data_IF_653733932113
#
_entry.id   IF_653733932113
#
_cell.length_a   1.000
_cell.length_b   1.000
_cell.length_c   1.000
_cell.angle_alpha   90.00
_cell.angle_beta   90.00
_cell.angle_gamma   90.00
#
_symmetry.space_group_name_H-M   'P 1'
#
loop_
_entity.id
_entity.type
_entity.pdbx_description
1 polymer ?
#
# COMPACT_ATOMS: atom_id res chain seq x y z
N UNK A 1 -28.36 15.17 -8.41
CA UNK A 1 -27.20 16.43 -7.33
C UNK A 1 -26.28 15.17 -6.84
N UNK A 2 -27.27 14.99 -5.53
CA UNK A 2 -26.24 14.57 -4.26
C UNK A 2 -25.21 13.51 -4.62
N UNK A 3 -25.27 12.44 -5.59
CA UNK A 3 -24.59 11.70 -5.62
C UNK A 3 -23.45 12.07 -6.66
N UNK A 4 -23.13 13.23 -7.58
CA UNK A 4 -22.28 13.75 -8.40
C UNK A 4 -21.73 14.83 -7.06
N UNK A 5 -22.14 15.57 -6.38
CA UNK A 5 -21.62 16.35 -4.98
C UNK A 5 -20.51 15.07 -4.44
N UNK A 6 -21.13 14.37 -4.08
CA UNK A 6 -20.60 13.37 -3.11
C UNK A 6 -19.08 12.84 -3.81
N UNK A 7 -19.21 12.42 -5.30
CA UNK A 7 -17.97 11.75 -6.26
C UNK A 7 -16.88 13.62 -6.22
N UNK A 8 -17.49 14.53 -6.62
CA UNK A 8 -16.76 15.11 -6.65
C UNK A 8 -15.56 15.81 -5.22
N UNK A 9 -16.55 15.63 -4.00
CA UNK A 9 -16.26 16.58 -3.04
C UNK A 9 -15.14 15.18 -2.33
N UNK A 10 -15.32 13.71 -2.60
CA UNK A 10 -14.36 12.78 -2.60
C UNK A 10 -13.29 12.60 -3.40
N UNK A 11 -13.33 13.19 -4.46
CA UNK A 11 -12.39 13.26 -5.44
C UNK A 11 -11.51 14.33 -4.84
N UNK A 12 -11.98 15.35 -4.53
CA UNK A 12 -10.98 16.74 -4.31
C UNK A 12 -10.26 16.14 -3.04
N UNK A 13 -10.66 15.85 -1.87
CA UNK A 13 -10.35 15.86 -1.12
C UNK A 13 -8.73 14.28 -1.35
N UNK A 14 -9.14 13.89 -2.01
CA UNK A 14 -8.45 12.71 -2.10
C UNK A 14 -7.30 13.23 -3.48
N UNK A 15 -6.97 13.89 -4.22
CA UNK A 15 -5.97 14.75 -4.87
C UNK A 15 -4.88 14.74 -4.12
N UNK A 16 -4.82 14.67 -3.02
CA UNK A 16 -3.20 14.97 -2.34
C UNK A 16 -2.69 13.45 -2.29
N UNK A 17 -3.70 12.20 -2.96
CA UNK A 17 -3.03 10.74 -3.49
C UNK A 17 -2.79 10.69 -5.19
N UNK A 18 -4.14 10.62 -5.40
CA UNK A 18 -3.97 10.81 -6.82
C UNK A 18 -2.81 11.35 -7.79
N UNK A 19 -3.30 12.76 -7.58
CA UNK A 19 -2.33 13.47 -8.30
C UNK A 19 -0.78 13.13 -8.20
N UNK A 20 -0.35 13.30 -7.16
CA UNK A 20 1.20 12.46 -7.24
C UNK A 20 1.66 11.18 -7.89
N UNK A 21 0.37 9.68 -7.04
CA UNK A 21 0.20 8.75 -7.58
C UNK A 21 0.32 8.98 -9.79
N UNK A 22 -0.42 9.61 -9.82
CA UNK A 22 -0.47 9.63 -11.30
C UNK A 22 1.27 10.43 -12.01
N UNK A 23 0.87 11.51 -11.58
CA UNK A 23 2.54 11.49 -11.60
C UNK A 23 3.91 11.19 -11.57
N UNK A 24 3.94 10.13 -10.64
CA UNK A 24 4.86 9.44 -10.57
C UNK A 24 4.69 7.93 -11.37
N UNK A 25 3.80 7.59 -12.02
CA UNK A 25 3.15 6.38 -13.08
C UNK A 25 3.40 7.04 -14.39
N UNK A 26 3.44 8.53 -14.43
CA UNK A 26 3.91 9.16 -15.94
C UNK A 26 5.35 9.42 -15.82
N UNK A 27 6.08 9.36 -14.53
CA UNK A 27 7.46 10.09 -14.73
C UNK A 27 8.34 8.75 -15.00
N UNK A 28 8.16 7.95 -14.30
CA UNK A 28 8.72 6.45 -14.71
C UNK A 28 8.08 5.10 -15.04
N UNK A 29 8.67 4.34 -15.23
CA UNK A 29 7.75 3.21 -15.96
C UNK A 29 8.22 2.66 -14.69
N UNK A 30 7.35 1.59 -14.10
CA UNK A 30 7.05 0.91 -12.22
C UNK A 30 7.23 -0.69 -12.77
N UNK A 31 7.83 -1.68 -12.38
CA UNK A 31 8.03 -2.66 -11.92
C UNK A 31 6.52 -3.14 -11.62
N UNK A 32 5.27 -3.60 -12.15
CA UNK A 32 4.55 -4.47 -11.42
C UNK A 32 4.40 -5.52 -10.64
N UNK A 33 3.23 -5.73 -9.40
CA UNK A 33 3.66 -6.71 -8.98
C UNK A 33 3.53 -8.42 -9.88
N UNK A 34 4.31 -9.08 -8.86
CA UNK A 34 4.22 -10.56 -9.39
C UNK A 34 2.49 -10.93 -9.67
N UNK A 35 2.22 -11.18 -10.50
CA UNK A 35 0.78 -11.76 -10.54
C UNK A 35 0.67 -13.05 -11.07
N UNK A 36 -0.23 -13.90 -9.84
CA UNK A 36 -0.50 -15.15 -9.42
C UNK A 36 -1.89 -15.66 -10.35
N UNK A 37 -2.07 -16.29 -10.68
CA UNK A 37 -3.92 -16.81 -11.00
C UNK A 37 -4.35 -16.67 -10.62
N UNK A 38 -5.61 -15.94 -10.58
CA UNK A 38 -6.52 -15.35 -9.60
C UNK A 38 -7.45 -16.40 -9.26
N UNK A 39 -7.36 -17.38 -9.95
CA UNK A 39 -8.46 -18.54 -9.45
C UNK A 39 -7.64 -19.69 -8.67
N UNK A 40 -6.52 -19.30 -7.94
CA UNK A 40 -5.88 -20.43 -7.12
C UNK A 40 -6.05 -19.73 -5.68
N UNK A 41 -6.42 -18.38 -5.73
CA UNK A 41 -6.52 -17.64 -4.57
C UNK A 41 -8.25 -17.23 -4.40
N UNK A 42 -8.74 -18.32 -5.55
CA UNK A 42 -10.37 -18.07 -4.87
C UNK A 42 -10.94 -19.67 -3.97
N UNK A 43 -11.95 -19.62 -3.22
CA UNK A 43 -12.32 -20.26 -2.13
C UNK A 43 -13.39 -21.17 -3.20
N UNK A 44 -13.67 -22.23 -2.73
CA UNK A 44 -15.07 -23.21 -2.71
C UNK A 44 -15.50 -22.91 -1.31
N UNK A 45 -17.38 -23.30 -1.93
CA UNK A 45 -17.88 -22.75 -0.36
C UNK A 45 -17.56 -23.44 0.84
N UNK A 46 -17.38 -24.58 0.80
CA UNK A 46 -16.95 -25.28 2.41
C UNK A 46 -15.18 -24.75 2.45
N UNK A 47 -14.74 -24.66 1.68
CA UNK A 47 -13.62 -23.30 2.28
C UNK A 47 -13.55 -21.91 2.75
N UNK A 48 -14.52 -21.61 2.40
CA UNK A 48 -15.09 -20.22 2.24
C UNK A 48 -15.60 -20.04 3.81
N UNK A 49 -16.56 -20.82 4.31
CA UNK A 49 -16.98 -21.21 5.55
C UNK A 49 -16.08 -21.50 6.49
N UNK A 50 -14.99 -22.58 6.59
CA UNK A 50 -14.29 -22.91 7.40
C UNK A 50 -13.22 -22.11 7.76
N UNK A 51 -12.48 -20.77 6.67
CA UNK A 51 -11.56 -20.05 6.41
C UNK A 51 -12.21 -19.17 7.63
N UNK A 52 -13.61 -18.65 7.07
CA UNK A 52 -14.34 -17.47 7.94
C UNK A 52 -14.31 -18.24 9.60
N UNK A 53 -14.92 -19.49 9.65
CA UNK A 53 -15.38 -20.11 10.95
C UNK A 53 -14.07 -19.94 12.20
N UNK A 54 -12.66 -20.41 11.57
CA UNK A 54 -11.38 -20.40 12.20
C UNK A 54 -11.17 -19.11 12.16
N UNK A 55 -11.62 -17.97 11.86
CA UNK A 55 -11.59 -16.66 11.86
C UNK A 55 -9.98 -16.24 11.22
N UNK A 56 -9.56 -17.06 10.08
CA UNK A 56 -8.34 -16.46 9.29
C UNK A 56 -8.58 -15.32 8.86
N UNK A 57 -8.26 -14.11 9.45
CA UNK A 57 -8.70 -12.41 8.48
C UNK A 57 -7.22 -12.40 7.81
N UNK A 58 -6.55 -13.16 7.39
CA UNK A 58 -4.99 -12.82 6.33
C UNK A 58 -6.13 -13.37 4.77
N UNK A 59 -6.76 -13.87 5.03
CA UNK A 59 -7.60 -15.05 3.19
C UNK A 59 -9.37 -14.08 3.41
N UNK A 60 -10.10 -14.00 4.17
CA UNK A 60 -11.53 -13.76 4.74
C UNK A 60 -11.95 -12.77 5.63
N UNK A 61 -13.11 -12.07 5.38
CA UNK A 61 -13.63 -11.17 6.07
C UNK A 61 -13.55 -11.68 7.36
N UNK A 62 -13.36 -12.78 8.08
CA UNK A 62 -13.54 -13.76 9.43
C UNK A 62 -14.62 -13.83 10.26
N UNK A 63 -14.63 -14.32 11.53
CA UNK A 63 -15.95 -15.21 12.10
C UNK A 63 -16.80 -13.79 12.30
N UNK A 64 -16.98 -12.55 12.96
CA UNK A 64 -17.54 -11.93 13.33
C UNK A 64 -18.43 -11.64 12.02
N UNK A 65 -17.71 -11.11 11.00
CA UNK A 65 -18.33 -9.88 9.96
C UNK A 65 -19.45 -11.64 9.27
N UNK A 66 -18.79 -12.45 9.06
CA UNK A 66 -19.26 -13.90 8.53
C UNK A 66 -20.53 -14.14 9.17
N UNK A 67 -20.70 -13.87 10.34
CA UNK A 67 -22.21 -14.28 11.54
C UNK A 67 -22.91 -12.66 11.12
N UNK A 68 -22.49 -11.58 10.86
CA UNK A 68 -23.00 -10.67 10.62
C UNK A 68 -24.00 -10.60 9.44
N UNK A 69 -23.41 -11.72 8.54
CA UNK A 69 -24.20 -11.48 7.34
C UNK A 69 -26.09 -12.52 7.99
N UNK A 70 -25.76 -13.55 8.64
CA UNK A 70 -27.00 -13.86 9.20
C UNK A 70 -27.92 -12.83 10.25
N UNK A 71 -27.20 -12.39 10.66
CA UNK A 71 -27.69 -11.32 11.74
C UNK A 71 -28.43 -10.35 10.67
N UNK A 72 -27.90 -9.80 9.62
CA UNK A 72 -28.13 -8.73 8.98
C UNK A 72 -29.69 -9.48 8.11
N UNK A 73 -29.46 -10.73 7.40
CA UNK A 73 -31.12 -11.91 6.94
C UNK A 73 -31.73 -11.68 7.74
N UNK A 74 -31.77 -11.81 9.39
CA UNK A 74 -32.92 -12.12 10.03
C UNK A 74 -33.47 -10.33 10.30
N UNK A 75 -32.70 -9.51 10.37
CA UNK A 75 -32.83 -7.93 11.08
C UNK A 75 -33.13 -7.44 9.71
N UNK A 76 -33.30 -7.90 8.56
CA UNK A 76 -33.24 -7.22 7.21
C UNK A 76 -34.48 -6.03 7.16
N UNK A 77 -35.84 -6.56 7.55
CA UNK A 77 -36.86 -5.66 7.56
C UNK A 77 -36.57 -4.43 8.51
N UNK A 78 -35.71 -4.12 9.42
CA UNK A 78 -35.46 -3.24 10.11
C UNK A 78 -34.55 -2.18 9.58
N UNK A 79 -33.49 -2.34 7.94
CA UNK A 79 -32.96 -1.91 7.59
C UNK A 79 -33.30 -1.06 6.42
N UNK A 80 -33.19 0.21 6.52
CA UNK A 80 -33.98 0.67 5.67
C UNK A 80 -33.53 0.28 3.95
N UNK A 81 -34.76 0.41 3.00
CA UNK A 81 -34.24 -0.17 1.48
C UNK A 81 -33.05 0.46 0.87
N UNK A 82 -32.48 1.95 1.05
CA UNK A 82 -31.11 1.87 0.30
C UNK A 82 -30.19 1.72 0.81
N UNK A 83 -30.20 0.95 1.63
CA UNK A 83 -28.76 0.14 2.65
C UNK A 83 -29.27 -0.98 2.51
N UNK A 84 -30.23 -1.91 2.51
CA UNK A 84 -30.64 -2.96 1.50
C UNK A 84 -29.30 -3.12 0.97
N UNK A 85 -29.21 -2.36 -0.33
CA UNK A 85 -28.32 -2.49 -1.61
C UNK A 85 -26.63 -2.49 -1.32
N UNK A 86 -26.58 -1.91 0.00
CA UNK A 86 -24.81 -2.19 0.38
C UNK A 86 -25.09 -3.69 0.48
N UNK A 87 -25.70 -4.45 1.56
CA UNK A 87 -25.98 -5.43 1.85
C UNK A 87 -25.95 -6.70 0.74
N UNK A 88 -26.60 -6.18 -0.75
CA UNK A 88 -26.72 -7.11 -1.84
C UNK A 88 -25.09 -6.84 -2.12
N UNK A 89 -24.65 -6.00 -2.61
CA UNK A 89 -23.29 -5.40 -2.67
C UNK A 89 -22.06 -6.58 -1.72
N UNK A 90 -22.05 -6.07 -0.69
CA UNK A 90 -21.14 -7.17 0.37
C UNK A 90 -21.85 -9.03 -0.14
N UNK A 91 -22.64 -9.20 -0.43
CA UNK A 91 -22.97 -10.82 -0.45
C UNK A 91 -22.11 -10.63 -1.83
N UNK A 92 -22.11 -10.15 -3.43
CA UNK A 92 -21.52 -9.89 -3.87
C UNK A 92 -20.36 -10.12 -4.32
N UNK A 93 -19.80 -8.98 -3.38
CA UNK A 93 -17.99 -8.85 -3.38
C UNK A 93 -17.78 -10.25 -2.65
N UNK A 94 -17.91 -11.00 -1.51
CA UNK A 94 -18.27 -12.46 -0.85
C UNK A 94 -17.96 -13.29 -2.13
N UNK A 95 -18.60 -13.44 -2.90
CA UNK A 95 -19.14 -14.64 -3.66
C UNK A 95 -18.25 -14.55 -4.83
N UNK A 96 -17.90 -12.99 -5.22
CA UNK A 96 -16.23 -12.72 -6.03
C UNK A 96 -15.21 -13.02 -5.68
N UNK A 97 -15.25 -13.66 -4.24
CA UNK A 97 -14.09 -14.13 -4.09
C UNK A 97 -13.94 -15.98 -3.93
N UNK A 98 -14.85 -16.62 -4.43
CA UNK A 98 -15.40 -17.80 -4.98
C UNK A 98 -15.09 -18.18 -6.33
N UNK A 99 -15.24 -19.53 -6.40
CA UNK A 99 -15.50 -20.13 -7.70
C UNK A 99 -16.18 -19.60 -8.32
N UNK A 100 -17.30 -19.01 -8.20
CA UNK A 100 -18.69 -18.84 -8.89
C UNK A 100 -17.72 -17.08 -9.50
N UNK A 101 -17.26 -16.87 -9.65
CA UNK A 101 -16.68 -15.85 -10.38
C UNK A 101 -15.15 -16.52 -11.18
N UNK A 102 -15.40 -16.69 -12.70
CA UNK A 102 -14.24 -17.05 -13.45
C UNK A 102 -13.66 -15.59 -13.89
N UNK A 103 -12.52 -15.05 -13.11
CA UNK A 103 -12.06 -13.83 -13.49
C UNK A 103 -10.79 -14.07 -14.42
N UNK A 104 -11.03 -15.04 -15.09
CA UNK A 104 -9.65 -15.47 -16.36
C UNK A 104 -10.71 -14.99 -17.51
N UNK A 105 -12.05 -15.44 -17.42
CA UNK A 105 -12.84 -15.07 -18.49
C UNK A 105 -13.21 -13.43 -18.33
N UNK A 106 -13.39 -12.71 -17.34
CA UNK A 106 -13.47 -11.41 -17.29
C UNK A 106 -12.64 -10.51 -18.82
N UNK A 107 -13.48 -10.16 -19.31
CA UNK A 107 -12.23 -8.86 -20.57
C UNK A 107 -12.03 -8.14 -20.18
N UNK A 108 -11.89 -7.31 -18.68
CA UNK A 108 -11.79 -5.91 -18.28
C UNK A 108 -10.14 -5.96 -18.07
N UNK A 109 -9.27 -5.52 -18.68
CA UNK A 109 -8.23 -4.97 -18.46
C UNK A 109 -8.01 -4.95 -17.00
N UNK A 110 -8.36 -3.83 -16.74
CA UNK A 110 -8.73 -3.31 -15.48
C UNK A 110 -9.10 -3.77 -14.44
N UNK A 111 -9.88 -4.54 -14.24
CA UNK A 111 -9.91 -5.61 -12.72
C UNK A 111 -8.02 -6.17 -12.50
N UNK A 112 -7.28 -6.41 -13.51
CA UNK A 112 -5.80 -6.96 -12.96
C UNK A 112 -5.60 -6.29 -12.19
N UNK A 113 -5.85 -4.88 -12.25
CA UNK A 113 -5.48 -4.33 -11.15
C UNK A 113 -5.64 -4.62 -9.59
N UNK A 114 -6.88 -5.38 -9.34
CA UNK A 114 -7.54 -5.78 -8.10
C UNK A 114 -5.75 -6.74 -8.13
N UNK A 115 -5.38 -7.44 -8.67
CA UNK A 115 -4.60 -8.55 -8.43
C UNK A 115 -4.72 -9.64 -7.58
N UNK A 116 -5.53 -10.05 -6.69
CA UNK A 116 -5.98 -10.74 -5.94
C UNK A 116 -7.58 -10.35 -5.25
N UNK A 117 -8.55 -11.69 -5.58
CA UNK A 117 -9.75 -11.46 -4.68
C UNK A 117 -9.80 -10.88 -3.68
N UNK A 118 -9.20 -11.49 -2.90
CA UNK A 118 -9.33 -10.90 -1.13
C UNK A 118 -9.23 -9.42 -0.86
N UNK A 119 -9.02 -8.51 -1.71
CA UNK A 119 -8.64 -6.88 -2.19
C UNK A 119 -9.99 -6.38 -2.18
N UNK A 120 -11.31 -7.44 -2.20
CA UNK A 120 -12.39 -7.16 -2.07
C UNK A 120 -12.98 -7.16 -0.40
N UNK A 121 -12.24 -8.07 0.33
CA UNK A 121 -12.69 -8.12 1.72
C UNK A 121 -12.60 -6.77 2.19
N UNK A 122 -11.83 -5.52 2.07
CA UNK A 122 -11.75 -4.35 2.56
C UNK A 122 -13.02 -3.64 2.34
N UNK A 123 -13.87 -3.57 1.13
CA UNK A 123 -14.95 -3.12 1.35
C UNK A 123 -16.48 -4.08 1.76
N UNK A 124 -15.91 -5.19 1.43
CA UNK A 124 -17.41 -6.22 2.35
C UNK A 124 -16.99 -5.80 3.98
N UNK A 125 -16.28 -6.16 4.44
CA UNK A 125 -15.71 -4.98 5.75
C UNK A 125 -16.37 -3.91 6.59
N UNK A 126 -16.06 -3.06 5.45
CA UNK A 126 -16.61 -1.80 5.73
C UNK A 126 -18.50 -1.93 5.95
N UNK A 127 -18.69 -2.35 4.47
CA UNK A 127 -20.23 -2.38 3.98
C UNK A 127 -20.99 -3.77 5.34
N UNK A 128 -20.59 -4.08 5.91
CA UNK A 128 -20.95 -5.21 6.60
C UNK A 128 -20.99 -4.67 8.36
N UNK A 129 -19.41 -4.16 8.48
CA UNK A 129 -19.58 -3.19 9.92
C UNK A 129 -20.74 -2.42 10.06
N UNK A 130 -20.65 -1.37 9.10
CA UNK A 130 -21.62 -0.38 8.95
C UNK A 130 -23.41 -1.37 8.85
N UNK A 131 -23.80 -2.19 8.43
CA UNK A 131 -25.09 -2.50 8.46
C UNK A 131 -25.06 -3.49 9.95
N UNK A 132 -24.08 -3.96 10.36
CA UNK A 132 -24.23 -4.40 11.77
C UNK A 132 -24.23 -4.27 12.12
N UNK A 133 -23.61 -2.45 12.67
CA UNK A 133 -23.76 -1.54 13.64
C UNK A 133 -25.00 -0.97 13.44
N UNK A 134 -25.78 -0.70 12.43
CA UNK A 134 -27.53 -0.32 12.18
C UNK A 134 -28.39 -1.20 12.87
N UNK A 135 -27.84 -2.44 12.57
CA UNK A 135 -28.75 -3.88 13.14
C UNK A 135 -28.85 -3.82 14.41
N UNK A 136 -27.24 -3.78 14.91
CA UNK A 136 -27.37 -3.72 16.16
C UNK A 136 -27.48 -2.77 17.30
N UNK A 137 -27.68 -1.15 16.90
CA UNK A 137 -28.33 -0.37 17.72
C UNK A 137 -29.66 -0.51 17.94
N UNK A 138 -30.12 -1.26 17.67
CA UNK A 138 -31.96 -1.56 17.30
C UNK A 138 -31.56 -2.10 18.38
N UNK A 139 -30.90 -3.56 19.01
CA UNK A 139 -31.15 -3.63 19.93
C UNK A 139 -30.59 -3.69 21.23
N UNK A 140 -30.26 -4.39 22.62
CA UNK A 140 -30.64 -4.18 23.88
C UNK A 140 -28.83 -4.18 24.23
N UNK A 141 -28.58 -3.17 24.91
CA UNK A 141 -27.19 -2.23 24.73
C UNK A 141 -26.06 -3.10 25.43
N UNK A 142 -26.59 -4.41 26.05
CA UNK A 142 -25.37 -5.57 26.70
C UNK A 142 -24.99 -6.58 25.19
N UNK A 143 -26.41 -6.58 24.53
CA UNK A 143 -25.89 -7.21 23.22
C UNK A 143 -24.88 -6.42 21.99
N UNK A 144 -24.75 -5.63 21.66
CA UNK A 144 -23.99 -4.91 20.77
C UNK A 144 -22.47 -4.83 21.79
N UNK A 145 -22.68 -4.38 23.44
CA UNK A 145 -21.44 -4.53 24.02
C UNK A 145 -21.04 -5.60 23.57
N UNK A 146 -21.63 -7.35 23.80
CA UNK A 146 -20.81 -8.50 23.34
C UNK A 146 -20.56 -8.37 22.32
N UNK A 147 -21.07 -8.05 20.87
CA UNK A 147 -20.46 -8.15 20.11
C UNK A 147 -19.24 -7.25 19.74
N UNK A 148 -19.17 -6.30 20.25
CA UNK A 148 -17.79 -5.87 20.18
C UNK A 148 -16.51 -6.14 21.21
N UNK A 149 -16.97 -6.59 21.95
CA UNK A 149 -15.85 -7.80 22.97
C UNK A 149 -15.49 -8.54 21.74
N UNK A 150 -16.56 -9.69 21.68
CA UNK A 150 -15.86 -10.72 20.86
C UNK A 150 -15.26 -10.53 19.22
N UNK A 151 -15.19 -9.09 18.53
CA UNK A 151 -14.89 -8.07 17.78
C UNK A 151 -13.36 -8.85 17.98
N UNK A 152 -13.38 -7.75 18.74
CA UNK A 152 -11.78 -7.30 19.87
C UNK A 152 -11.32 -8.41 20.15
N UNK A 153 -11.74 -9.39 20.32
CA UNK A 153 -10.91 -10.55 21.06
C UNK A 153 -10.73 -11.52 19.46
N UNK A 154 -11.33 -11.57 19.10
CA UNK A 154 -11.09 -12.41 17.86
C UNK A 154 -10.01 -12.05 17.11
N UNK A 155 -9.77 -10.69 16.78
CA UNK A 155 -9.34 -9.93 16.53
C UNK A 155 -7.86 -9.75 16.69
N UNK A 156 -7.70 -10.10 18.19
CA UNK A 156 -6.62 -9.80 19.37
C UNK A 156 -6.12 -11.07 18.65
N UNK A 157 -6.54 -12.12 19.24
CA UNK A 157 -6.25 -13.25 18.67
C UNK A 157 -5.61 -13.75 16.96
N UNK A 158 -6.16 -13.58 16.36
CA UNK A 158 -5.87 -13.47 15.26
C UNK A 158 -4.45 -12.89 14.77
N UNK A 159 -4.38 -11.35 15.32
CA UNK A 159 -3.25 -10.69 15.16
C UNK A 159 -2.47 -11.34 16.18
N UNK A 160 -2.25 -11.83 17.20
CA UNK A 160 -1.33 -12.57 18.14
C UNK A 160 -0.24 -13.98 16.99
N UNK A 161 -1.85 -14.51 16.63
CA UNK A 161 -1.29 -15.85 15.42
C UNK A 161 -0.52 -15.52 14.61
N UNK A 162 -0.80 -14.23 13.96
CA UNK A 162 0.19 -13.61 12.74
C UNK A 162 1.07 -13.35 13.52
N UNK A 163 1.56 -12.85 14.34
CA UNK A 163 2.78 -12.15 15.15
C UNK A 163 3.28 -13.63 15.13
N UNK A 164 3.36 -14.53 16.00
CA UNK A 164 3.74 -15.94 16.39
C UNK A 164 4.18 -16.18 15.07
N UNK A 165 3.07 -16.55 13.83
CA UNK A 165 3.83 -16.76 13.35
C UNK A 165 5.11 -16.68 12.08
N UNK A 166 4.40 -15.31 12.08
CA UNK A 166 6.10 -14.46 11.57
C UNK A 166 7.47 -14.54 12.39
N UNK A 167 7.20 -14.72 13.96
CA UNK A 167 8.36 -14.90 14.68
C UNK A 167 9.10 -15.96 14.59
N UNK A 168 8.53 -17.29 14.19
CA UNK A 168 8.51 -18.69 14.56
C UNK A 168 8.86 -19.18 12.70
N UNK A 169 9.06 -18.61 11.84
CA UNK A 169 9.25 -19.01 10.62
C UNK A 169 11.21 -18.60 10.32
N UNK A 170 12.12 -19.81 9.95
CA UNK A 170 13.09 -19.66 9.82
C UNK A 170 13.67 -18.24 8.83
N UNK A 171 14.36 -17.57 9.54
CA UNK A 171 14.77 -16.25 8.93
C UNK A 171 15.61 -16.41 7.57
N UNK A 172 15.57 -15.81 6.56
CA UNK A 172 16.37 -14.99 5.56
C UNK A 172 16.15 -13.49 5.57
N UNK A 173 17.50 -13.11 5.74
CA UNK A 173 17.67 -11.51 6.09
C UNK A 173 17.93 -10.94 4.68
N UNK A 174 18.17 -9.65 4.12
CA UNK A 174 18.28 -8.33 4.87
C UNK A 174 17.40 -7.51 4.08
N UNK A 175 15.88 -6.92 4.48
CA UNK A 175 15.87 -5.47 4.70
C UNK A 175 16.19 -5.06 5.88
N UNK A 176 17.20 -4.08 5.78
CA UNK A 176 17.90 -3.36 6.20
C UNK A 176 16.76 -1.76 6.69
N UNK A 177 15.75 -1.65 7.33
CA UNK A 177 14.60 -0.42 7.78
C UNK A 177 15.51 -0.37 9.58
N UNK A 178 16.58 0.77 9.12
CA UNK A 178 17.38 1.18 10.35
C UNK A 178 16.02 2.46 11.08
N UNK A 179 14.85 1.53 11.42
CA UNK A 179 14.07 2.51 12.09
C UNK A 179 14.07 1.86 13.50
N UNK A 180 14.71 3.25 14.01
CA UNK A 180 14.76 3.01 15.19
C UNK A 180 13.47 2.87 16.72
N UNK A 181 12.57 2.72 15.97
CA UNK A 181 11.16 2.54 16.39
C UNK A 181 10.47 1.00 16.67
N UNK A 182 10.86 -0.10 16.07
CA UNK A 182 11.04 -1.16 16.08
C UNK A 182 12.45 -2.33 16.54
N UNK A 183 12.79 -2.55 17.49
CA UNK A 183 13.18 -3.62 17.81
C UNK A 183 12.57 -4.78 17.23
N UNK A 184 11.96 -4.97 16.00
CA UNK A 184 11.71 -6.20 15.69
C UNK A 184 12.33 -6.40 14.44
N UNK A 185 13.24 -7.29 14.58
CA UNK A 185 14.28 -7.71 13.95
C UNK A 185 14.04 -8.75 13.27
N UNK A 186 13.04 -9.29 13.33
CA UNK A 186 12.76 -10.78 12.77
C UNK A 186 11.14 -10.98 12.36
N UNK A 187 10.51 -9.79 11.63
CA UNK A 187 8.90 -9.82 11.35
C UNK A 187 8.77 -9.82 9.72
N UNK A 188 9.79 -10.37 8.80
CA UNK A 188 9.30 -9.91 7.51
C UNK A 188 10.28 -11.10 6.20
N UNK A 189 9.91 -12.46 6.11
CA UNK A 189 10.24 -12.86 4.73
C UNK A 189 10.96 -11.99 3.74
N UNK A 190 12.17 -11.78 3.35
CA UNK A 190 12.23 -11.18 2.39
C UNK A 190 12.34 -12.18 1.21
N UNK A 191 11.04 -11.89 0.13
CA UNK A 191 10.87 -12.08 -1.38
C UNK A 191 11.59 -10.54 -1.62
N UNK A 192 12.32 -10.09 -2.42
CA UNK A 192 12.50 -8.85 -2.66
C UNK A 192 11.47 -8.89 -3.85
N UNK A 193 10.23 -8.53 -3.35
CA UNK A 193 9.16 -8.08 -4.95
C UNK A 193 9.65 -6.61 -5.26
N UNK A 194 9.97 -6.33 -6.45
CA UNK A 194 10.22 -5.15 -6.50
C UNK A 194 9.25 -4.40 -7.05
N UNK A 195 8.06 -4.48 -6.06
CA UNK A 195 6.93 -3.69 -6.37
C UNK A 195 7.33 -2.11 -6.01
N UNK A 196 6.75 -1.77 -7.58
CA UNK A 196 7.30 -0.35 -7.46
C UNK A 196 8.35 0.23 -7.72
N UNK A 197 9.32 -0.59 -8.21
CA UNK A 197 10.54 -0.55 -8.52
C UNK A 197 10.99 0.08 -9.81
N UNK A 198 11.66 0.98 -10.25
CA UNK A 198 12.15 1.24 -11.32
C UNK A 198 11.78 0.32 -12.27
N UNK A 199 11.09 0.17 -13.69
CA UNK A 199 11.12 -1.14 -13.92
C UNK A 199 12.56 -1.30 -15.00
N UNK A 200 13.55 -2.29 -15.36
CA UNK A 200 14.43 -2.71 -15.54
C UNK A 200 14.28 -3.18 -17.44
N UNK A 201 12.91 -4.50 -17.64
CA UNK A 201 12.30 -4.12 -18.81
C UNK A 201 10.81 -4.25 -18.61
N UNK A 202 10.81 -4.14 -20.05
CA UNK A 202 9.26 -4.02 -20.12
C UNK A 202 8.08 -5.72 -19.80
N UNK A 203 7.40 -4.82 -18.76
CA UNK A 203 7.01 -6.20 -18.05
C UNK A 203 7.75 -7.37 -16.98
N UNK A 204 8.40 -7.14 -16.34
CA UNK A 204 9.63 -7.17 -15.58
C UNK A 204 8.19 -7.47 -14.30
N UNK A 205 8.28 -8.62 -13.78
CA UNK A 205 7.26 -9.54 -13.20
C UNK A 205 8.03 -10.41 -12.00
N UNK A 206 9.03 -10.06 -11.91
CA UNK A 206 9.62 -11.70 -10.99
C UNK A 206 10.42 -10.45 -9.65
N UNK A 207 10.49 -11.67 -8.99
CA UNK A 207 11.68 -11.06 -7.89
C UNK A 207 12.96 -10.96 -8.05
N UNK A 208 13.60 -9.93 -7.59
CA UNK A 208 14.73 -9.68 -7.53
C UNK A 208 15.91 -10.58 -6.96
N UNK A 209 16.67 -11.01 -8.09
CA UNK A 209 17.95 -12.21 -7.74
C UNK A 209 18.90 -11.92 -8.28
N UNK A 210 20.14 -12.41 -8.00
CA UNK A 210 21.50 -11.88 -8.02
C UNK A 210 21.91 -11.52 -9.55
N UNK A 211 21.34 -12.42 -10.52
CA UNK A 211 21.63 -11.67 -11.64
C UNK A 211 21.10 -10.37 -12.03
N UNK A 212 19.82 -10.32 -11.50
CA UNK A 212 18.94 -8.74 -12.04
C UNK A 212 19.76 -7.41 -11.20
N UNK A 213 19.40 -6.42 -11.96
CA UNK A 213 20.60 -5.28 -12.23
C UNK A 213 20.16 -4.61 -10.24
N UNK A 214 19.13 -4.83 -10.50
CA UNK A 214 18.20 -4.07 -8.66
C UNK A 214 18.98 -4.73 -7.54
N UNK A 215 19.50 -6.13 -7.90
CA UNK A 215 20.51 -6.74 -6.94
C UNK A 215 21.23 -5.51 -6.20
N UNK A 216 22.08 -4.77 -7.31
CA UNK A 216 22.49 -3.70 -6.53
C UNK A 216 22.28 -3.04 -5.53
N UNK A 217 20.87 -2.32 -5.56
CA UNK A 217 20.16 -1.39 -4.69
C UNK A 217 20.37 -2.59 -3.68
N UNK A 218 19.60 -2.98 -3.58
CA UNK A 218 19.40 -4.11 -2.38
C UNK A 218 20.55 -4.28 -1.46
N UNK A 219 22.16 -5.02 -2.39
CA UNK A 219 22.67 -5.38 -1.89
C UNK A 219 23.47 -3.88 -1.41
N UNK A 220 22.83 -2.64 -1.47
CA UNK A 220 23.62 -1.30 -1.05
C UNK A 220 24.83 -1.08 -2.19
N UNK A 221 25.07 -1.60 -2.89
CA UNK A 221 26.30 -1.42 -3.35
C UNK A 221 26.17 -0.26 -4.17
N UNK A 222 28.02 0.92 -3.81
CA UNK A 222 27.82 1.89 -4.80
C UNK A 222 28.87 1.25 -6.22
N UNK A 223 28.91 2.11 -7.17
CA UNK A 223 29.44 1.54 -8.33
C UNK A 223 29.72 2.95 -8.76
N UNK A 224 31.53 2.65 -9.45
CA UNK A 224 31.59 3.99 -9.66
C UNK A 224 32.43 3.62 -11.32
N UNK A 225 32.02 4.04 -12.18
CA UNK A 225 33.02 3.60 -13.60
C UNK A 225 32.48 2.25 -13.94
N UNK A 226 31.11 2.06 -13.74
CA UNK A 226 30.84 -0.16 -13.47
C UNK A 226 31.86 -0.66 -12.43
N UNK A 227 33.15 -0.01 -11.57
CA UNK A 227 33.40 -0.76 -10.91
C UNK A 227 32.82 -0.74 -9.51
N UNK A 228 32.96 -1.98 -8.58
CA UNK A 228 32.04 -1.92 -7.26
C UNK A 228 32.92 -1.20 -6.59
N UNK A 229 32.35 -0.08 -5.90
CA UNK A 229 33.78 0.55 -4.68
C UNK A 229 33.58 -0.18 -3.07
N UNK A 230 34.75 -0.96 -2.72
CA UNK A 230 34.89 -1.13 -1.55
C UNK A 230 34.95 0.17 -0.76
N UNK A 231 33.97 -0.29 0.63
CA UNK A 231 34.39 0.41 1.91
C UNK A 231 33.80 1.73 1.98
N UNK A 232 32.83 2.23 1.47
CA UNK A 232 32.04 3.35 1.33
C UNK A 232 31.19 3.52 2.09
N UNK A 233 31.48 4.10 2.87
CA UNK A 233 30.39 5.14 4.34
C UNK A 233 29.06 5.79 4.02
N UNK A 234 28.03 4.74 4.09
CA UNK A 234 27.11 5.19 3.84
C UNK A 234 26.25 4.98 5.24
N UNK A 235 25.22 6.69 5.21
CA UNK A 235 24.87 6.91 6.19
C UNK A 235 23.24 7.12 5.80
N UNK A 236 22.20 6.13 6.32
CA UNK A 236 20.68 6.43 6.31
C UNK A 236 19.94 6.78 6.96
N UNK A 237 19.39 8.06 6.79
CA UNK A 237 18.04 8.43 7.63
C UNK A 237 16.98 8.36 7.05
N UNK A 238 16.00 8.64 7.36
CA UNK A 238 14.58 8.94 7.26
C UNK A 238 14.53 9.70 5.91
N UNK A 239 15.20 10.89 5.51
CA UNK A 239 15.32 11.51 4.79
C UNK A 239 15.99 11.76 3.88
N UNK A 240 16.98 11.24 3.90
CA UNK A 240 18.01 11.09 2.72
C UNK A 240 19.04 10.13 3.54
N UNK A 241 19.66 9.71 2.34
CA UNK A 241 21.26 8.87 2.18
C UNK A 241 22.24 9.42 1.55
N UNK A 242 23.32 9.51 2.42
CA UNK A 242 24.59 9.76 1.71
C UNK A 242 25.65 8.77 2.14
N UNK A 243 26.91 8.89 0.74
CA UNK A 243 27.42 8.08 0.73
C UNK A 243 28.62 9.36 0.36
N UNK A 244 30.08 8.27 0.86
CA UNK A 244 31.29 9.09 0.91
C UNK A 244 32.04 7.83 0.10
N UNK A 245 32.56 8.57 -1.25
CA UNK A 245 33.07 8.13 -1.86
C UNK A 245 34.60 8.70 -2.80
N UNK A 246 35.52 8.04 -3.32
CA UNK A 246 36.71 8.64 -3.83
C UNK A 246 36.90 8.28 -5.09
N UNK A 247 36.84 8.99 -6.50
CA UNK A 247 36.99 8.68 -7.53
C UNK A 247 38.52 9.21 -7.85
N UNK A 248 39.35 7.96 -7.94
CA UNK A 248 40.97 8.02 -7.88
C UNK A 248 41.35 8.41 -9.84
N UNK A 249 40.35 8.86 -10.93
CA UNK A 249 40.21 8.83 -12.21
C UNK A 249 40.72 10.14 -12.41
N UNK A 250 41.45 10.25 -13.53
CA UNK A 250 41.52 11.75 -13.77
C UNK A 250 40.47 12.58 -14.64
N UNK A 251 39.29 12.04 -14.43
CA UNK A 251 38.09 12.39 -15.29
C UNK A 251 36.80 12.33 -14.52
N UNK A 252 35.48 12.72 -15.04
CA UNK A 252 34.62 12.58 -13.96
C UNK A 252 33.95 11.43 -14.35
N UNK A 253 33.64 10.65 -13.32
CA UNK A 253 32.81 8.93 -13.34
C UNK A 253 31.56 9.29 -13.06
N UNK A 254 30.76 7.97 -13.84
CA UNK A 254 29.41 8.16 -13.23
C UNK A 254 29.52 7.09 -12.00
N UNK A 255 28.62 7.88 -10.46
CA UNK A 255 28.47 6.72 -9.50
C UNK A 255 27.07 6.68 -9.96
N UNK A 256 26.92 5.22 -9.50
CA UNK A 256 25.45 4.23 -9.65
C UNK A 256 25.34 4.20 -7.93
N UNK A 257 23.95 5.05 -7.57
CA UNK A 257 24.32 4.72 -5.96
C UNK A 257 22.91 3.86 -5.74
N UNK A 258 23.06 3.05 -4.87
CA UNK A 258 21.65 1.96 -4.32
C UNK A 258 20.32 2.84 -3.86
N UNK A 259 19.79 3.96 -4.42
CA UNK A 259 19.23 4.42 -4.26
C UNK A 259 18.32 4.38 -5.79
N UNK A 260 16.57 4.45 -5.74
CA UNK A 260 16.04 4.13 -6.84
C UNK A 260 15.29 5.67 -7.34
N UNK A 261 15.31 5.87 -8.75
CA UNK A 261 15.09 7.32 -9.21
C UNK A 261 13.54 7.85 -9.30
N UNK A 262 13.24 8.09 -8.37
CA UNK A 262 11.76 8.90 -8.86
C UNK A 262 11.83 10.36 -8.59
N UNK A 263 10.42 10.97 -9.49
CA UNK A 263 10.34 12.28 -9.52
C UNK A 263 10.34 13.11 -8.17
N UNK A 264 11.24 13.94 -8.62
CA UNK A 264 11.48 15.17 -7.39
C UNK A 264 12.71 13.97 -6.41
N UNK A 265 12.73 13.73 -6.82
CA UNK A 265 14.54 13.34 -6.12
C UNK A 265 15.75 14.24 -5.90
N UNK A 266 16.45 14.43 -5.25
CA UNK A 266 17.44 15.82 -5.27
C UNK A 266 19.44 15.09 -4.63
N UNK A 267 19.57 15.05 -5.56
CA UNK A 267 21.02 14.54 -5.38
C UNK A 267 21.99 15.89 -5.20
N UNK A 268 23.27 16.43 -3.99
CA UNK A 268 23.94 17.15 -3.41
C UNK A 268 25.19 16.19 -3.73
N UNK A 269 25.62 16.95 -4.36
CA UNK A 269 27.64 16.58 -4.08
C UNK A 269 28.70 18.22 -3.17
N UNK A 270 28.80 17.20 -2.53
CA UNK A 270 29.64 18.43 -1.31
C UNK A 270 28.60 19.54 -1.17
N UNK A 271 27.49 19.27 -0.82
CA UNK A 271 26.44 20.37 -0.54
C UNK A 271 25.62 21.17 -1.44
N UNK A 272 25.94 21.21 -2.74
CA UNK A 272 26.06 21.52 -4.37
C UNK A 272 24.68 20.57 -4.63
N UNK A 273 23.74 20.88 -5.32
CA UNK A 273 22.52 20.46 -6.12
C UNK A 273 23.37 19.80 -7.48
N UNK A 274 23.11 18.67 -7.68
CA UNK A 274 24.03 18.36 -9.19
C UNK A 274 22.67 17.79 -9.84
N UNK A 275 22.95 17.27 -11.09
CA UNK A 275 21.83 16.74 -11.88
C UNK A 275 21.60 14.84 -11.74
N UNK A 276 20.76 13.94 -11.24
CA UNK A 276 20.99 12.90 -10.96
C UNK A 276 20.20 12.76 -12.72
N UNK A 277 19.94 10.81 -12.87
CA UNK A 277 19.16 10.57 -13.78
C UNK A 277 19.25 9.07 -13.32
N UNK A 278 18.33 8.50 -14.47
CA UNK A 278 17.62 7.06 -13.72
C UNK A 278 19.04 6.35 -14.90
N UNK A 279 19.47 5.58 -13.93
CA UNK A 279 20.44 4.48 -14.61
C UNK A 279 19.95 3.14 -15.38
N UNK A 280 21.21 2.02 -15.83
CA UNK A 280 20.55 1.29 -16.43
C UNK A 280 20.37 -0.54 -15.48
N UNK A 281 20.72 -0.18 -14.72
CA UNK A 281 20.17 -1.04 -13.13
C UNK A 281 19.45 0.16 -11.96
N UNK A 282 18.45 0.53 -12.78
CA UNK A 282 17.28 0.73 -12.14
C UNK A 282 17.37 1.49 -10.90
N UNK A 283 18.78 2.45 -10.71
CA UNK A 283 19.17 3.23 -10.31
C UNK A 283 19.67 4.47 -10.11
N UNK A 284 20.00 5.03 -8.96
CA UNK A 284 20.39 6.54 -9.09
C UNK A 284 21.68 6.72 -9.66
N UNK A 285 22.06 7.28 -11.06
CA UNK A 285 23.26 7.78 -11.42
C UNK A 285 23.59 9.31 -11.27
N UNK A 286 24.84 9.51 -11.02
CA UNK A 286 25.37 11.11 -10.79
C UNK A 286 26.72 11.15 -11.41
N UNK A 287 27.05 12.10 -12.25
CA UNK A 287 28.62 12.18 -12.79
C UNK A 287 29.36 12.96 -11.40
N UNK A 288 30.74 12.13 -10.81
CA UNK A 288 31.56 12.53 -9.59
C UNK A 288 32.81 13.38 -10.54
N UNK A 289 33.07 14.24 -9.93
CA UNK A 289 34.40 14.39 -10.41
C UNK A 289 36.05 13.80 -9.96
N UNK A 290 36.83 13.99 -10.07
CA UNK A 290 38.12 13.54 -9.57
C UNK A 290 37.99 14.18 -7.99
N UNK A 291 38.74 13.17 -7.16
CA UNK A 291 38.29 13.41 -5.48
C UNK A 291 37.94 12.55 -4.57
N UNK A 292 37.79 12.89 -3.19
CA UNK A 292 36.78 12.38 -2.37
C UNK A 292 35.55 13.27 -2.05
N UNK A 293 34.62 12.48 -2.59
CA UNK A 293 32.87 13.56 -2.52
C UNK A 293 32.21 12.93 -1.41
N UNK A 294 31.57 13.89 -0.83
CA UNK A 294 30.21 13.37 -0.09
C UNK A 294 28.67 13.73 -1.25
N UNK A 295 28.03 12.34 -1.32
CA UNK A 295 27.00 12.55 -2.13
C UNK A 295 25.79 12.42 -1.02
N UNK A 296 24.91 12.61 -1.32
CA UNK A 296 23.36 12.86 -0.97
C UNK A 296 22.43 13.23 -1.65
N UNK A 297 21.59 11.63 -1.08
CA UNK A 297 20.31 11.66 -1.95
C UNK A 297 18.84 12.21 -1.41
N UNK A 298 18.19 12.85 -1.58
CA UNK A 298 16.95 13.29 -0.64
C UNK A 298 15.87 13.32 -1.75
N UNK A 299 14.48 13.49 -1.20
CA UNK A 299 13.17 13.55 -2.27
C UNK A 299 12.58 14.88 -1.65
N UNK A 300 11.76 15.27 -2.44
CA UNK A 300 10.83 16.27 -2.22
C UNK A 300 9.64 16.42 -3.04
N UNK A 301 8.62 16.91 -2.32
CA UNK A 301 7.54 16.45 -3.10
C UNK A 301 7.38 17.65 -4.41
N UNK A 302 6.75 17.29 -5.86
CA UNK A 302 6.85 18.68 -6.55
C UNK A 302 5.83 19.60 -6.39
N UNK A 303 5.87 20.39 -7.13
CA UNK A 303 5.50 21.70 -6.91
C UNK A 303 3.71 20.98 -7.20
N UNK A 304 3.56 20.16 -8.18
CA UNK A 304 1.93 19.25 -8.16
C UNK A 304 1.32 18.83 -7.16
N UNK A 305 2.35 17.85 -6.49
CA UNK A 305 2.27 17.17 -5.39
C UNK A 305 1.80 18.38 -4.32
N UNK A 306 2.38 19.21 -3.87
CA UNK A 306 1.80 20.64 -3.10
C UNK A 306 0.77 20.80 -3.20
N UNK A 307 0.51 21.38 -4.62
CA UNK A 307 -0.73 22.27 -4.59
C UNK A 307 -2.16 21.49 -5.14
N UNK A 308 -1.81 19.80 -4.80
CA UNK A 308 -2.62 19.43 -4.77
C UNK A 308 -3.08 18.16 -3.24
N UNK A 309 -2.08 18.60 -2.29
CA UNK A 309 -2.10 18.69 -0.80
C UNK A 309 -2.86 19.57 -0.75
N UNK A 310 -2.85 21.27 -0.21
CA UNK A 310 -3.62 22.26 -0.69
C UNK A 310 -5.08 22.21 -1.22
N UNK A 311 -5.21 21.74 -2.09
CA UNK A 311 -6.35 21.48 -2.39
C UNK A 311 -7.75 20.79 -1.40
N UNK A 312 -7.00 19.61 -1.38
CA UNK A 312 -7.36 18.05 -0.78
C UNK A 312 -7.89 18.82 0.01
N UNK A 313 -6.55 19.83 1.09
CA UNK A 313 -6.94 20.21 2.86
C UNK A 313 -8.22 20.92 2.53
N UNK A 314 -8.03 22.18 1.74
CA UNK A 314 -9.07 23.47 1.77
C UNK A 314 -10.46 22.57 1.28
N UNK A 315 -10.48 21.31 0.15
CA UNK A 315 -11.30 21.01 0.21
C UNK A 315 -12.31 20.08 1.42
N UNK A 316 -11.33 19.40 2.35
CA UNK A 316 -11.68 18.75 3.09
C UNK A 316 -12.55 19.56 4.70
N UNK A 317 -11.37 20.88 4.88
CA UNK A 317 -12.10 21.99 5.68
C UNK A 317 -13.46 22.18 5.29
N UNK A 318 -13.52 22.97 3.54
CA UNK A 318 -15.16 23.07 3.36
C UNK A 318 -16.29 22.36 3.12
N UNK A 319 -15.72 20.90 3.54
CA UNK A 319 -16.51 19.90 3.85
C UNK A 319 -17.16 19.66 5.18
N UNK A 320 -16.08 19.82 6.23
CA UNK A 320 -16.55 19.67 7.30
C UNK A 320 -17.19 20.61 8.01
N UNK A 321 -16.82 22.19 7.36
CA UNK A 321 -17.56 23.40 7.81
C UNK A 321 -19.11 23.41 7.29
N UNK A 322 -19.58 22.80 6.09
CA UNK A 322 -20.89 22.51 5.34
C UNK A 322 -21.36 21.35 6.24
N UNK A 323 -20.80 20.94 6.43
CA UNK A 323 -21.54 19.25 7.35
C UNK A 323 -21.80 20.10 8.76
N UNK A 324 -20.93 20.93 9.68
CA UNK A 324 -21.03 21.52 10.73
C UNK A 324 -22.02 22.03 10.74
N UNK A 325 -22.51 23.46 9.54
CA UNK A 325 -23.90 24.38 9.43
C UNK A 325 -25.03 23.30 9.34
N UNK A 326 -24.93 22.68 8.25
CA UNK A 326 -25.95 22.12 7.92
C UNK A 326 -26.53 20.89 9.49
N UNK A 327 -25.60 20.95 10.00
CA UNK A 327 -26.07 19.93 11.41
C UNK A 327 -27.10 20.91 12.23
N UNK A 328 -26.03 22.27 12.57
CA UNK A 328 -26.66 22.81 13.48
C UNK A 328 -28.02 23.84 12.77
N UNK A 329 -28.40 24.08 11.89
CA UNK A 329 -29.72 24.70 11.26
C UNK A 329 -30.46 23.18 11.51
N UNK A 330 -30.31 22.22 11.24
CA UNK A 330 -31.60 21.18 11.65
C UNK A 330 -31.48 20.69 13.49
N UNK A 331 -30.49 21.66 14.29
CA UNK A 331 -30.97 21.17 15.68
C UNK A 331 -31.83 22.50 16.43
N UNK A 332 -31.53 23.96 15.52
CA UNK A 332 -32.68 24.78 15.64
C UNK A 332 -33.69 25.01 15.13
N UNK A 333 -34.38 24.16 14.52
CA UNK A 333 -36.28 23.86 14.45
C UNK A 333 -36.25 22.36 14.61
#
# INVERSE_FOLDING_TARGET
MALMNAVLSCTLMSLFQIVPLIEQILFTKLSSPVTFPLNNQLFNFKQLITVNLVNQLDKQVGFVLFISVVVICIRLRYIEKIWRMLFVISLCLILATTYLVNWENFPLTLLKVIQFPWRLNGFTTLFLSYLLAVALLKLRKYIYISFIILAISMNTVSVIKTCKLLAEEPVKVAFRELSRRNDYYQLTHSVFVPDYTNEISEGTKTNIIPDDPRWRVVQHEVYLGKQLVNGVQSNYSANAATFQLRNNQNKSEIAYLPVYFYKGQKVYLDGEEVVSSLSEWSSTAVAVPPGTHTLRVTYSYTLLAKISFVISLFSTFIFLLIYIIAKTEKTTV
#
